data_IF_766094090557
#
_entry.id   IF_766094090557
#
_cell.length_a   1.000
_cell.length_b   1.000
_cell.length_c   1.000
_cell.angle_alpha   90.00
_cell.angle_beta   90.00
_cell.angle_gamma   90.00
#
_symmetry.space_group_name_H-M   'P 1'
#
loop_
_entity.id
_entity.type
_entity.pdbx_description
1 polymer ?
#
# COMPACT_ATOMS: atom_id res chain seq x y z
N UNK A 1 10.83 -35.98 -13.73
CA UNK A 1 10.10 -35.22 -12.87
C UNK A 1 10.61 -34.14 -12.10
N UNK A 2 9.65 -33.55 -11.59
CA UNK A 2 10.58 -32.03 -10.73
C UNK A 2 10.86 -32.69 -9.41
N UNK A 3 12.04 -32.44 -8.80
CA UNK A 3 11.53 -32.96 -7.29
C UNK A 3 12.17 -31.94 -6.22
N UNK A 4 11.70 -30.79 -6.48
CA UNK A 4 12.03 -29.55 -6.14
C UNK A 4 11.05 -28.59 -6.64
N UNK A 5 10.88 -27.44 -5.43
CA UNK A 5 10.15 -26.34 -5.85
C UNK A 5 11.26 -25.45 -5.79
N UNK A 6 11.74 -24.78 -6.84
CA UNK A 6 12.79 -23.71 -7.08
C UNK A 6 12.14 -21.91 -7.96
N UNK A 7 12.64 -21.42 -7.41
CA UNK A 7 12.28 -19.62 -7.59
C UNK A 7 12.10 -19.75 -8.92
N UNK A 8 12.22 -20.36 -10.18
CA UNK A 8 11.57 -20.27 -11.39
C UNK A 8 10.03 -20.66 -11.73
N UNK A 9 9.75 -21.60 -10.58
CA UNK A 9 8.44 -22.17 -10.74
C UNK A 9 7.73 -21.42 -9.80
N UNK A 10 8.10 -20.87 -8.75
CA UNK A 10 7.59 -19.91 -7.52
C UNK A 10 7.08 -18.92 -8.44
N UNK A 11 7.39 -18.12 -9.27
CA UNK A 11 7.52 -16.80 -10.25
C UNK A 11 6.35 -17.10 -10.47
N UNK A 12 6.12 -18.17 -11.61
CA UNK A 12 5.50 -18.53 -12.50
C UNK A 12 4.27 -18.82 -11.86
N UNK A 13 4.59 -20.12 -10.65
CA UNK A 13 2.98 -20.20 -9.85
C UNK A 13 2.27 -18.83 -8.93
N UNK A 14 3.03 -18.06 -9.20
CA UNK A 14 2.80 -16.83 -8.25
C UNK A 14 2.06 -15.57 -9.39
N UNK A 15 2.54 -16.03 -10.87
CA UNK A 15 1.92 -15.00 -11.55
C UNK A 15 0.35 -15.28 -12.21
N UNK A 16 0.85 -16.85 -12.27
CA UNK A 16 -0.89 -18.07 -12.49
C UNK A 16 -2.02 -18.04 -11.52
N UNK A 17 -1.32 -17.81 -10.50
CA UNK A 17 -2.61 -17.38 -9.26
C UNK A 17 -2.91 -15.93 -9.31
N UNK A 18 -1.83 -15.06 -9.65
CA UNK A 18 -2.40 -13.81 -9.55
C UNK A 18 -3.58 -13.16 -10.64
N UNK A 19 -3.05 -13.92 -12.12
CA UNK A 19 -4.23 -13.90 -13.29
C UNK A 19 -5.61 -14.22 -12.92
N UNK A 20 -5.53 -15.56 -12.22
CA UNK A 20 -6.82 -16.33 -11.64
C UNK A 20 -7.46 -15.43 -10.87
N UNK A 21 -6.58 -14.89 -9.85
CA UNK A 21 -7.73 -14.21 -8.53
C UNK A 21 -7.76 -12.85 -8.97
N UNK A 22 -7.41 -12.18 -9.62
CA UNK A 22 -7.73 -11.27 -10.23
C UNK A 22 -9.06 -11.00 -10.87
N UNK A 23 -9.70 -12.15 -11.70
CA UNK A 23 -11.21 -11.97 -11.93
C UNK A 23 -11.92 -12.12 -11.25
N UNK A 24 -11.47 -12.53 -9.89
CA UNK A 24 -11.92 -12.88 -8.53
C UNK A 24 -12.73 -11.64 -8.02
N UNK A 25 -11.14 -10.84 -7.80
CA UNK A 25 -11.71 -9.67 -6.96
C UNK A 25 -12.25 -8.39 -8.44
N UNK A 26 -12.33 -8.33 -9.15
CA UNK A 26 -12.98 -7.65 -10.26
C UNK A 26 -14.36 -7.80 -10.07
N UNK A 27 -14.80 -9.22 -10.01
CA UNK A 27 -16.14 -9.66 -9.89
C UNK A 27 -16.89 -8.87 -8.51
N UNK A 28 -16.12 -8.80 -7.50
CA UNK A 28 -16.71 -8.58 -6.10
C UNK A 28 -16.03 -6.83 -5.86
N UNK A 29 -15.55 -6.02 -6.73
CA UNK A 29 -15.37 -4.30 -6.81
C UNK A 29 -14.15 -4.49 -5.94
N UNK A 30 -13.25 -5.55 -5.85
CA UNK A 30 -12.00 -5.71 -5.12
C UNK A 30 -10.77 -5.63 -5.35
N UNK A 31 -9.57 -5.04 -5.20
CA UNK A 31 -8.46 -4.73 -5.71
C UNK A 31 -7.45 -5.69 -5.19
N UNK A 32 -6.62 -6.58 -5.86
CA UNK A 32 -6.09 -7.94 -5.76
C UNK A 32 -4.36 -7.00 -5.73
N UNK A 33 -3.52 -7.43 -4.36
CA UNK A 33 -2.12 -7.21 -3.91
C UNK A 33 -1.47 -8.19 -4.20
N UNK A 34 -0.66 -8.55 -4.50
CA UNK A 34 0.44 -9.49 -4.26
C UNK A 34 1.69 -9.18 -2.86
N UNK A 35 1.63 -9.81 -1.90
CA UNK A 35 2.33 -9.45 -1.11
C UNK A 35 3.54 -10.25 -0.89
N UNK A 36 3.93 -10.76 -1.94
CA UNK A 36 5.17 -11.78 -1.98
C UNK A 36 4.89 -13.23 -1.14
N UNK A 37 5.77 -13.85 -0.67
CA UNK A 37 5.19 -15.60 0.13
C UNK A 37 6.47 -16.18 0.31
N UNK A 38 6.64 -16.99 0.97
CA UNK A 38 7.37 -17.88 1.27
C UNK A 38 7.27 -19.00 0.19
N UNK A 39 8.72 -19.96 0.24
CA UNK A 39 8.45 -21.33 -0.57
C UNK A 39 10.23 -22.04 -0.01
N UNK A 40 9.79 -23.22 0.32
CA UNK A 40 11.05 -24.37 0.49
C UNK A 40 10.88 -25.46 -0.58
N UNK A 41 12.09 -26.14 -0.72
CA UNK A 41 11.80 -27.56 -1.81
C UNK A 41 10.74 -28.20 -2.04
N UNK A 42 9.60 -28.04 -0.63
CA UNK A 42 8.61 -29.12 -1.27
C UNK A 42 7.21 -28.26 -0.88
N UNK A 43 7.38 -26.46 -0.45
CA UNK A 43 6.03 -25.91 -0.25
C UNK A 43 5.98 -24.80 -1.17
N UNK A 44 5.50 -24.08 -1.40
CA UNK A 44 4.85 -22.90 -1.76
C UNK A 44 3.53 -22.09 -1.21
N UNK A 45 4.00 -20.65 -0.55
CA UNK A 45 2.72 -19.99 -0.18
C UNK A 45 2.74 -18.54 -0.16
N UNK A 46 1.97 -18.40 -1.59
CA UNK A 46 2.12 -16.99 -1.71
C UNK A 46 1.06 -16.47 -0.79
N UNK A 47 1.39 -15.07 -0.47
CA UNK A 47 0.27 -14.21 -0.08
C UNK A 47 -0.25 -12.84 -0.94
N UNK A 48 -1.74 -13.02 -0.81
CA UNK A 48 -2.42 -12.43 -1.80
C UNK A 48 -3.53 -11.15 -0.55
N UNK A 49 -3.36 -10.63 -0.91
CA UNK A 49 -4.19 -9.34 -0.21
C UNK A 49 -5.61 -8.44 -1.21
N UNK A 50 -6.40 -8.53 -0.70
CA UNK A 50 -7.97 -8.33 -1.60
C UNK A 50 -8.38 -6.95 -0.71
N UNK A 51 -8.31 -6.05 -1.18
CA UNK A 51 -8.49 -4.44 -0.77
C UNK A 51 -9.78 -4.30 -1.20
N UNK A 52 -11.17 -3.96 -0.42
CA UNK A 52 -12.39 -2.85 -1.27
C UNK A 52 -11.55 -1.37 -0.92
N UNK A 53 -11.61 -1.25 -2.60
CA UNK A 53 -11.26 0.29 -2.83
C UNK A 53 -12.64 1.30 -3.27
N UNK A 54 -12.88 2.48 -3.08
CA UNK A 54 -13.43 3.27 -3.65
C UNK A 54 -13.25 3.46 -5.04
N UNK A 55 -14.29 4.60 -5.54
CA UNK A 55 -14.24 4.61 -7.16
C UNK A 55 -12.94 5.27 -7.29
N UNK A 56 -12.38 6.49 -6.65
CA UNK A 56 -11.53 6.44 -6.75
C UNK A 56 -10.18 5.76 -6.25
N UNK A 57 -10.05 4.89 -6.30
CA UNK A 57 -8.70 3.71 -5.86
C UNK A 57 -8.38 3.89 -4.62
N UNK A 58 -9.00 4.78 -3.72
CA UNK A 58 -8.47 4.27 -2.04
C UNK A 58 -9.26 3.47 -1.30
N UNK A 59 -8.43 2.95 -0.49
CA UNK A 59 -8.99 1.64 0.22
C UNK A 59 -10.28 2.49 1.31
N UNK A 60 -11.26 1.75 1.00
CA UNK A 60 -12.85 2.23 1.60
C UNK A 60 -12.27 2.79 3.31
N UNK A 61 -11.53 1.89 3.65
CA UNK A 61 -11.03 2.33 5.65
C UNK A 61 -10.71 3.15 5.46
N UNK A 62 -9.93 3.99 4.22
CA UNK A 62 -8.79 5.42 4.56
C UNK A 62 -9.51 6.40 5.39
N UNK A 63 -10.27 6.92 4.60
CA UNK A 63 -10.75 8.48 5.24
C UNK A 63 -11.00 7.87 6.85
N UNK A 64 -11.63 6.80 7.56
CA UNK A 64 -11.78 6.67 8.62
C UNK A 64 -10.42 6.74 9.50
N UNK A 65 -9.63 6.03 9.06
CA UNK A 65 -8.53 5.85 9.68
C UNK A 65 -7.78 7.57 9.80
N UNK A 66 -7.43 7.87 8.27
CA UNK A 66 -7.29 9.39 8.55
C UNK A 66 -7.71 10.48 10.00
N UNK A 67 -9.02 10.22 9.79
CA UNK A 67 -9.86 10.80 10.75
C UNK A 67 -9.27 10.60 11.93
N UNK A 68 -9.53 9.17 12.30
CA UNK A 68 -8.34 8.49 13.77
C UNK A 68 -7.43 9.14 14.10
N UNK A 69 -6.30 9.43 13.62
CA UNK A 69 -5.10 9.69 13.53
C UNK A 69 -4.81 11.41 13.44
N UNK A 70 -6.35 12.13 12.83
CA UNK A 70 -6.34 13.66 13.47
C UNK A 70 -5.74 14.25 12.06
N UNK A 71 -5.69 13.07 10.91
CA UNK A 71 -5.14 13.85 9.26
C UNK A 71 -6.63 14.03 8.61
N UNK A 72 -6.36 14.78 7.49
CA UNK A 72 -7.90 14.92 6.73
C UNK A 72 -8.18 14.23 5.50
N UNK A 73 -9.40 14.03 5.76
CA UNK A 73 -10.24 12.44 5.31
C UNK A 73 -9.20 12.10 3.87
N UNK A 74 -9.46 13.48 2.73
CA UNK A 74 -9.53 13.37 1.60
C UNK A 74 -7.83 13.69 1.57
N UNK A 75 -6.93 13.06 2.24
CA UNK A 75 -5.52 13.20 1.94
C UNK A 75 -5.09 11.98 1.13
N UNK A 76 -5.81 11.52 0.54
CA UNK A 76 -5.43 10.41 -0.17
C UNK A 76 -4.59 11.03 -1.45
N UNK A 77 -3.39 10.07 -1.97
CA UNK A 77 -2.55 10.45 -3.28
C UNK A 77 -2.00 11.88 -3.04
N UNK A 78 -2.67 12.56 -1.92
CA UNK A 78 -2.05 14.23 -1.87
C UNK A 78 -0.43 14.19 -1.75
N UNK A 79 0.63 14.65 -2.04
CA UNK A 79 1.42 14.66 -1.63
C UNK A 79 2.15 16.02 -0.61
N UNK A 80 3.08 15.84 0.10
CA UNK A 80 3.09 16.47 1.34
C UNK A 80 4.62 16.53 1.26
N UNK A 81 5.65 17.77 2.00
CA UNK A 81 7.12 17.67 2.18
C UNK A 81 7.45 17.42 3.37
N UNK A 82 8.31 16.29 2.82
CA UNK A 82 8.86 15.77 3.72
C UNK A 82 10.35 16.35 4.22
N UNK A 83 10.87 15.42 5.22
CA UNK A 83 12.12 15.90 5.77
C UNK A 83 13.48 16.93 4.41
N UNK A 84 13.94 17.70 4.41
CA UNK A 84 15.05 17.92 3.57
C UNK A 84 14.30 18.63 2.26
N UNK A 85 12.79 18.93 2.03
CA UNK A 85 12.71 19.36 1.07
C UNK A 85 11.63 18.21 0.32
N UNK A 86 11.82 16.91 0.20
CA UNK A 86 11.51 15.71 -0.66
C UNK A 86 10.57 15.92 -0.42
N UNK A 87 9.62 15.51 -1.92
CA UNK A 87 8.07 15.24 -1.55
C UNK A 87 7.86 14.27 -1.52
N UNK A 88 6.51 13.43 -1.05
CA UNK A 88 6.46 12.30 -0.76
C UNK A 88 4.69 12.03 -1.21
N UNK A 89 4.04 11.07 -1.88
CA UNK A 89 2.72 11.13 -1.86
C UNK A 89 2.10 10.06 -0.63
N UNK A 90 0.81 9.84 -0.24
CA UNK A 90 0.16 9.68 0.97
C UNK A 90 -0.22 8.34 0.33
N UNK A 91 -0.05 7.03 0.55
CA UNK A 91 -0.55 5.55 0.23
C UNK A 91 -0.92 4.43 1.00
N UNK A 92 -1.36 5.26 2.04
CA UNK A 92 -2.11 4.64 2.93
C UNK A 92 -1.83 4.75 4.66
N UNK A 93 -3.09 4.43 5.72
CA UNK A 93 -2.27 4.43 7.25
C UNK A 93 -3.43 3.46 7.65
N UNK A 94 -2.19 3.09 8.78
CA UNK A 94 -2.16 1.82 9.57
C UNK A 94 -2.11 2.10 10.56
N UNK A 95 -3.40 1.92 11.40
CA UNK A 95 -3.64 2.09 12.76
C UNK A 95 -2.61 1.28 13.59
N UNK A 96 -2.00 -0.04 13.48
CA UNK A 96 -1.57 -1.22 13.75
C UNK A 96 0.01 -0.54 13.95
N UNK A 97 0.86 0.43 13.78
CA UNK A 97 1.96 0.78 13.91
C UNK A 97 2.10 2.45 14.47
N UNK A 98 1.76 2.38 15.58
CA UNK A 98 1.48 3.72 16.80
C UNK A 98 2.37 4.56 16.01
N UNK A 99 3.53 4.58 15.83
CA UNK A 99 4.58 5.64 15.77
C UNK A 99 4.50 5.90 14.00
N UNK A 100 4.78 5.51 13.39
CA UNK A 100 4.44 5.49 12.30
C UNK A 100 3.27 5.18 11.45
N UNK A 101 1.92 5.75 11.38
CA UNK A 101 0.64 4.92 11.38
C UNK A 101 0.65 5.51 9.45
N UNK A 102 1.43 6.08 9.33
CA UNK A 102 1.23 6.90 7.66
C UNK A 102 2.32 5.90 7.00
N UNK A 103 1.88 5.35 5.45
CA UNK A 103 2.68 5.05 4.64
C UNK A 103 2.83 5.80 3.38
N UNK A 104 3.45 6.20 2.84
CA UNK A 104 3.98 6.66 1.34
C UNK A 104 5.11 6.77 0.28
N UNK A 105 4.99 7.17 -0.87
CA UNK A 105 5.55 6.73 -1.63
C UNK A 105 6.52 8.19 -1.86
N UNK A 106 8.08 7.92 -1.66
CA UNK A 106 9.50 8.87 -2.29
C UNK A 106 9.23 9.02 -4.12
N UNK A 107 10.15 10.09 -4.85
CA UNK A 107 10.13 10.23 -5.74
C UNK A 107 10.73 9.10 -6.90
N UNK A 108 11.38 8.46 -6.30
CA UNK A 108 12.23 7.15 -6.78
C UNK A 108 11.30 6.19 -6.92
N UNK A 109 10.25 5.74 -6.39
CA UNK A 109 9.08 4.96 -6.20
C UNK A 109 9.25 4.25 -4.92
N UNK A 110 10.22 4.54 -3.69
CA UNK A 110 10.68 4.12 -2.51
C UNK A 110 9.10 4.19 -1.61
N UNK A 111 9.05 3.45 -0.72
CA UNK A 111 8.18 2.92 0.10
C UNK A 111 8.59 3.31 1.82
N UNK A 112 7.55 4.42 2.01
CA UNK A 112 8.18 5.20 3.30
C UNK A 112 7.24 5.41 4.62
N UNK A 113 7.69 5.34 5.80
CA UNK A 113 6.52 5.49 6.86
C UNK A 113 6.99 6.63 7.93
N UNK A 114 5.71 7.51 8.24
CA UNK A 114 5.75 8.83 8.43
C UNK A 114 5.09 8.83 9.77
N UNK A 115 5.03 9.43 10.83
CA UNK A 115 4.40 10.25 12.02
C UNK A 115 3.27 11.15 11.22
N UNK A 116 2.14 10.79 11.90
CA UNK A 116 0.80 11.97 11.86
C UNK A 116 1.39 13.58 11.65
N UNK A 117 2.32 13.90 12.71
CA UNK A 117 2.85 15.50 12.97
C UNK A 117 3.81 15.31 11.71
N UNK A 118 4.27 14.41 11.01
CA UNK A 118 5.36 14.73 9.93
C UNK A 118 4.77 15.56 8.79
N UNK A 119 3.46 14.43 8.32
CA UNK A 119 2.44 14.95 7.41
C UNK A 119 1.77 15.67 7.85
N UNK A 120 1.17 15.93 8.94
CA UNK A 120 0.52 17.53 8.94
C UNK A 120 1.09 18.60 8.66
N UNK A 121 2.34 18.74 9.38
CA UNK A 121 3.45 19.74 8.79
C UNK A 121 3.44 20.04 7.39
N UNK A 122 3.79 19.04 6.52
CA UNK A 122 3.98 18.65 5.18
C UNK A 122 3.50 19.15 4.11
N UNK A 123 1.89 19.24 4.73
CA UNK A 123 0.93 19.26 4.16
C UNK A 123 0.34 21.09 4.32
N UNK A 124 0.57 21.46 5.49
CA UNK A 124 0.14 22.75 6.09
C UNK A 124 1.20 23.53 5.08
N UNK A 125 2.42 23.01 4.80
CA UNK A 125 3.69 24.03 4.02
C UNK A 125 3.06 23.90 2.62
N UNK A 126 2.17 23.39 2.47
CA UNK A 126 1.76 23.93 0.90
C UNK A 126 0.85 24.33 0.60
N UNK A 127 -0.43 24.57 1.54
CA UNK A 127 -1.64 25.58 1.64
C UNK A 127 -0.97 27.01 1.87
N UNK A 128 0.29 27.15 1.91
CA UNK A 128 1.07 28.70 2.24
C UNK A 128 1.30 29.49 1.06
N UNK A 129 0.09 29.25 -0.20
CA UNK A 129 0.41 30.83 -0.61
C UNK A 129 -1.04 31.25 -1.01
N UNK A 130 -0.98 32.44 -0.50
CA UNK A 130 -2.14 33.38 -0.63
C UNK A 130 -2.57 33.50 -2.03
#
# INVERSE_FOLDING_TARGET
>A
MRTTIDRTLVNLLALEAEEALQAVAANHGLTLTKAGGRFSDTTFTPKFTFTLTTESGEPADFASHAKLIGLPPDCWGQTFTGARGTQYTITGIKLSRPKYPVSGTGPKGGSYKFTTDNVLKGLDMSGGAK
#
